data_IF_261289719525
#
_entry.id   IF_261289719525
#
_cell.length_a   1.000
_cell.length_b   1.000
_cell.length_c   1.000
_cell.angle_alpha   90.00
_cell.angle_beta   90.00
_cell.angle_gamma   90.00
#
_symmetry.space_group_name_H-M   'P 1'
#
loop_
_entity.id
_entity.type
_entity.pdbx_description
1 polymer ?
#
# COMPACT_ATOMS: atom_id res chain seq x y z
N UNK A 1 -13.32 2.79 -55.53
CA UNK A 1 -13.39 3.58 -53.57
C UNK A 1 -12.46 2.61 -53.52
N UNK A 2 -11.01 2.65 -53.16
CA UNK A 2 -9.88 2.41 -52.75
C UNK A 2 -10.18 1.83 -51.28
N UNK A 3 -10.02 0.85 -50.23
CA UNK A 3 -9.88 0.60 -48.92
C UNK A 3 -8.15 0.06 -48.90
N UNK A 4 -7.61 1.47 -48.28
CA UNK A 4 -5.88 1.78 -47.45
C UNK A 4 -6.28 0.65 -46.56
N UNK A 5 -5.58 -0.88 -46.63
CA UNK A 5 -4.90 -1.23 -45.73
C UNK A 5 -3.77 -0.89 -45.72
N UNK A 6 -3.40 0.21 -44.95
CA UNK A 6 -2.26 0.72 -43.88
C UNK A 6 -2.10 -0.44 -43.04
N UNK A 7 -1.30 -1.83 -43.34
CA UNK A 7 -0.64 -2.32 -42.53
C UNK A 7 0.88 -1.77 -41.61
N UNK A 8 0.74 -0.78 -41.10
CA UNK A 8 1.70 -0.24 -40.76
C UNK A 8 2.36 -1.17 -39.62
N UNK A 9 3.80 -1.04 -40.01
CA UNK A 9 4.83 -2.16 -39.01
C UNK A 9 5.18 -1.47 -37.48
N UNK A 10 4.18 -2.25 -36.79
CA UNK A 10 4.01 -1.99 -35.45
C UNK A 10 5.27 -2.09 -34.59
N UNK A 11 5.71 -2.53 -34.66
CA UNK A 11 7.19 -2.93 -33.89
C UNK A 11 8.51 -1.90 -33.81
N UNK A 12 8.86 -0.91 -35.10
CA UNK A 12 9.73 0.32 -34.78
C UNK A 12 9.04 1.77 -34.14
N UNK A 13 7.63 1.48 -33.98
CA UNK A 13 7.42 2.88 -33.45
C UNK A 13 6.55 2.72 -32.03
N UNK A 14 7.07 1.74 -31.58
CA UNK A 14 6.77 1.33 -29.77
C UNK A 14 7.91 1.95 -29.36
N UNK A 15 9.13 1.97 -29.51
CA UNK A 15 10.19 2.50 -28.58
C UNK A 15 10.28 3.98 -27.84
N UNK A 16 9.61 5.29 -29.32
CA UNK A 16 9.88 6.44 -28.84
C UNK A 16 8.20 6.70 -28.16
N UNK A 17 6.97 6.30 -28.32
CA UNK A 17 5.67 6.37 -26.89
C UNK A 17 6.36 5.76 -25.92
N UNK A 18 6.59 4.88 -26.31
CA UNK A 18 7.21 4.05 -24.90
C UNK A 18 8.61 4.89 -24.42
N UNK A 19 9.32 5.45 -24.58
CA UNK A 19 9.72 5.98 -23.98
C UNK A 19 9.30 7.87 -23.28
N UNK A 20 8.70 8.15 -23.93
CA UNK A 20 8.00 9.49 -23.81
C UNK A 20 7.07 8.70 -22.82
N UNK A 21 6.14 7.97 -22.85
CA UNK A 21 5.34 6.81 -21.82
C UNK A 21 6.17 6.80 -20.09
N UNK A 22 7.80 6.53 -20.51
CA UNK A 22 7.93 6.21 -19.13
C UNK A 22 8.42 7.57 -18.66
N UNK A 23 8.89 8.63 -19.12
CA UNK A 23 9.39 10.30 -19.35
C UNK A 23 8.40 10.39 -17.77
N UNK A 24 7.01 10.22 -18.67
CA UNK A 24 5.86 10.84 -17.73
C UNK A 24 5.31 10.21 -16.72
N UNK A 25 5.45 9.00 -16.44
CA UNK A 25 5.69 8.24 -15.45
C UNK A 25 6.16 8.51 -13.78
N UNK A 26 7.20 9.20 -14.18
CA UNK A 26 8.25 10.11 -13.19
C UNK A 26 7.84 10.93 -12.13
N UNK A 27 7.09 11.80 -12.57
CA UNK A 27 6.20 12.53 -11.55
C UNK A 27 5.13 12.48 -10.68
N UNK A 28 5.04 11.60 -10.25
CA UNK A 28 3.92 11.04 -8.88
C UNK A 28 2.67 11.05 -9.43
N UNK A 29 2.62 9.93 -10.49
CA UNK A 29 1.24 10.15 -11.67
C UNK A 29 0.28 9.34 -10.83
N UNK A 30 -0.76 9.99 -10.95
CA UNK A 30 -1.81 8.93 -10.12
C UNK A 30 -3.13 8.77 -12.00
N UNK A 31 -3.53 7.87 -11.73
CA UNK A 31 -4.24 6.74 -12.88
C UNK A 31 -5.30 7.88 -13.37
N UNK A 32 -5.37 9.10 -13.26
CA UNK A 32 -5.87 9.98 -14.46
C UNK A 32 -4.91 10.51 -15.28
N UNK A 33 -3.81 10.53 -14.89
CA UNK A 33 -2.61 11.03 -15.70
C UNK A 33 -2.32 10.07 -16.61
N UNK A 34 -2.35 8.89 -16.06
CA UNK A 34 -1.84 7.96 -16.99
C UNK A 34 -3.34 7.75 -18.60
N UNK A 35 -3.96 8.10 -17.51
CA UNK A 35 -5.17 7.80 -19.04
C UNK A 35 -4.93 8.99 -19.76
N UNK A 36 -5.20 10.32 -19.47
CA UNK A 36 -4.94 11.03 -19.93
C UNK A 36 -3.39 11.72 -21.03
N UNK A 37 -2.24 10.64 -20.89
CA UNK A 37 -1.07 10.28 -21.30
C UNK A 37 -1.33 9.33 -22.42
N UNK A 38 -2.23 8.05 -22.18
CA UNK A 38 -2.55 7.54 -23.03
C UNK A 38 -3.50 8.42 -23.98
N UNK A 39 -4.68 8.87 -24.05
CA UNK A 39 -4.93 9.65 -24.59
C UNK A 39 -4.54 10.54 -25.83
N UNK A 40 -3.47 10.72 -24.86
CA UNK A 40 -2.60 11.96 -26.17
C UNK A 40 -1.19 10.89 -27.05
N UNK A 41 -1.08 9.80 -26.45
CA UNK A 41 -0.40 8.96 -27.51
C UNK A 41 -1.16 8.30 -28.50
N UNK A 42 -2.75 8.11 -28.71
CA UNK A 42 -3.59 7.48 -29.93
C UNK A 42 -3.28 6.48 -29.68
N UNK A 43 -3.13 5.66 -28.48
CA UNK A 43 -2.77 4.09 -28.13
C UNK A 43 -4.13 3.75 -27.66
N UNK A 44 -5.01 2.86 -27.74
CA UNK A 44 -5.68 1.99 -27.26
C UNK A 44 -5.05 1.37 -25.81
N UNK A 45 -5.42 1.35 -24.87
CA UNK A 45 -4.92 0.50 -23.73
C UNK A 45 -4.63 -0.66 -23.78
N UNK A 46 -5.62 -1.45 -24.40
CA UNK A 46 -6.03 -2.78 -24.71
C UNK A 46 -4.23 -3.16 -25.68
N UNK A 47 -3.81 -2.32 -26.44
CA UNK A 47 -2.57 -2.38 -27.21
C UNK A 47 -1.73 -2.22 -26.73
N UNK A 48 -1.35 -1.83 -25.30
CA UNK A 48 -0.12 -1.52 -24.35
C UNK A 48 -0.12 -3.43 -24.20
N UNK A 49 1.52 -3.70 -23.86
CA UNK A 49 2.04 -4.85 -23.20
C UNK A 49 2.00 -5.04 -22.13
N UNK A 50 2.04 -6.37 -21.74
CA UNK A 50 1.96 -6.70 -20.09
C UNK A 50 2.83 -6.07 -19.58
N UNK A 51 3.77 -6.32 -19.87
CA UNK A 51 5.54 -5.13 -19.40
C UNK A 51 5.33 -3.80 -18.91
N UNK A 52 4.56 -2.91 -19.91
CA UNK A 52 4.05 -2.03 -19.73
C UNK A 52 3.15 -1.65 -18.47
N UNK A 53 2.36 -1.97 -18.75
CA UNK A 53 1.21 -2.41 -17.34
C UNK A 53 1.60 -2.76 -16.01
N UNK A 54 3.09 -3.81 -16.03
CA UNK A 54 3.76 -4.06 -15.32
C UNK A 54 4.44 -2.87 -14.38
N UNK A 55 5.01 -1.79 -15.21
CA UNK A 55 5.51 -0.67 -14.94
C UNK A 55 4.35 0.40 -14.37
N UNK A 56 3.64 0.48 -15.05
CA UNK A 56 2.39 1.01 -14.57
C UNK A 56 1.74 1.36 -13.40
N UNK A 57 1.73 -0.35 -13.19
CA UNK A 57 1.32 -0.77 -11.74
C UNK A 57 2.27 -0.50 -10.22
N UNK A 58 3.86 -0.06 -10.98
CA UNK A 58 4.82 0.26 -9.97
C UNK A 58 4.30 1.23 -9.18
N UNK A 59 3.71 2.70 -10.23
CA UNK A 59 3.60 3.82 -9.60
C UNK A 59 2.04 3.83 -8.68
N UNK A 60 1.41 2.61 -8.88
CA UNK A 60 0.03 3.23 -8.49
C UNK A 60 0.09 2.21 -7.17
N UNK A 61 -1.06 3.06 -6.59
CA UNK A 61 -1.26 1.82 -5.14
C UNK A 61 -2.21 1.08 -5.26
N UNK A 62 -1.82 -0.64 -4.99
CA UNK A 62 -3.26 -2.03 -5.00
C UNK A 62 -3.88 -1.42 -5.11
N UNK A 63 -4.92 -0.36 -4.60
CA UNK A 63 -6.24 -0.44 -4.51
C UNK A 63 -6.89 0.93 -5.69
N UNK A 64 -6.16 1.35 -6.13
CA UNK A 64 -6.10 2.42 -7.46
C UNK A 64 -6.21 1.31 -8.61
N UNK A 65 -5.08 0.20 -8.74
CA UNK A 65 -5.34 -1.00 -9.59
C UNK A 65 -6.66 -1.47 -9.80
N UNK A 66 -6.58 -2.32 -8.52
CA UNK A 66 -8.33 -3.03 -8.73
C UNK A 66 -9.54 -1.51 -9.12
N UNK A 67 -9.58 -0.79 -8.36
CA UNK A 67 -10.58 0.16 -8.71
C UNK A 67 -10.60 0.37 -10.54
N UNK A 68 -9.46 0.22 -10.79
CA UNK A 68 -9.38 0.98 -12.12
C UNK A 68 -9.10 -0.20 -12.98
N UNK A 69 -8.91 -0.95 -13.23
CA UNK A 69 -8.37 -2.31 -14.06
C UNK A 69 -8.95 -3.77 -13.89
N UNK A 70 -9.94 -3.71 -12.46
CA UNK A 70 -10.43 -4.93 -12.18
C UNK A 70 -12.10 -5.33 -13.34
N UNK A 71 -12.64 -4.05 -13.39
CA UNK A 71 -13.55 -4.17 -14.01
C UNK A 71 -13.37 -3.65 -16.37
N UNK A 72 -12.34 -3.52 -16.62
CA UNK A 72 -11.99 -3.45 -17.15
C UNK A 72 -12.76 -4.73 -19.01
N UNK A 73 -11.63 -5.16 -19.00
CA UNK A 73 -11.66 -6.40 -19.66
C UNK A 73 -11.25 -8.08 -18.86
N UNK A 74 -11.33 -8.56 -19.64
CA UNK A 74 -10.94 -10.37 -19.33
C UNK A 74 -9.19 -10.33 -19.49
N UNK A 75 -8.49 -9.32 -20.21
CA UNK A 75 -7.29 -9.30 -19.97
C UNK A 75 -6.73 -8.65 -18.75
N UNK A 76 -7.29 -7.49 -18.43
CA UNK A 76 -7.08 -7.13 -17.20
C UNK A 76 -6.86 -8.06 -16.06
N UNK A 77 -8.28 -8.47 -16.10
CA UNK A 77 -8.35 -9.04 -14.52
C UNK A 77 -7.49 -10.54 -14.76
N UNK A 78 -6.90 -10.75 -16.26
CA UNK A 78 -6.23 -12.11 -15.63
C UNK A 78 -4.55 -11.19 -15.76
N UNK A 79 -3.98 -10.05 -15.89
CA UNK A 79 -3.01 -9.31 -15.54
C UNK A 79 -3.05 -9.12 -13.80
N UNK A 80 -4.53 -8.83 -13.32
CA UNK A 80 -3.98 -8.50 -11.86
C UNK A 80 -4.31 -10.41 -11.03
N UNK A 81 -4.95 -11.11 -11.66
CA UNK A 81 -4.78 -12.55 -11.08
C UNK A 81 -3.44 -13.26 -11.05
N UNK A 82 -2.68 -13.42 -12.41
CA UNK A 82 -1.48 -14.31 -13.00
C UNK A 82 -0.31 -13.22 -13.18
N UNK A 83 -0.66 -12.02 -12.32
CA UNK A 83 0.77 -11.72 -12.42
C UNK A 83 1.54 -12.03 -10.91
N UNK A 84 2.71 -12.00 -11.23
CA UNK A 84 3.92 -12.15 -10.10
C UNK A 84 4.14 -11.13 -9.58
N UNK A 85 3.48 -9.92 -9.68
CA UNK A 85 3.37 -8.68 -9.50
C UNK A 85 3.36 -8.24 -8.11
N UNK A 86 4.70 -7.65 -7.38
CA UNK A 86 4.71 -7.62 -5.99
C UNK A 86 4.07 -6.38 -5.62
N UNK A 87 2.42 -6.64 -5.54
CA UNK A 87 1.69 -5.56 -5.20
C UNK A 87 2.15 -4.98 -4.10
N UNK A 88 2.01 -3.96 -4.04
CA UNK A 88 1.80 -2.79 -2.87
C UNK A 88 1.21 -2.11 -2.74
N UNK A 89 0.17 -2.31 -1.17
CA UNK A 89 -1.33 -1.61 -1.32
C UNK A 89 -0.95 -0.77 -0.10
N UNK A 90 -1.26 1.07 -0.33
CA UNK A 90 -0.54 1.61 1.43
C UNK A 90 -2.42 2.30 1.27
N UNK A 91 -2.91 1.53 2.49
CA UNK A 91 -4.01 2.14 3.01
C UNK A 91 -3.96 3.28 4.00
N UNK A 92 -4.98 4.82 3.58
CA UNK A 92 -4.83 5.69 4.67
C UNK A 92 -6.07 5.79 5.01
N UNK A 93 -6.08 5.19 6.45
CA UNK A 93 -7.49 5.18 7.17
C UNK A 93 -7.84 5.93 8.01
N UNK A 94 -8.12 7.34 7.30
CA UNK A 94 -8.12 8.74 8.07
C UNK A 94 -9.91 9.06 7.94
N UNK A 95 -10.58 8.98 9.24
CA UNK A 95 -12.18 9.45 9.70
C UNK A 95 -12.98 8.10 9.89
N UNK A 96 -13.51 8.23 11.01
CA UNK A 96 -14.60 6.84 11.17
C UNK A 96 -15.68 6.64 10.38
N UNK A 97 -16.28 7.56 9.43
CA UNK A 97 -17.69 7.20 8.60
C UNK A 97 -16.75 6.63 7.41
N UNK A 98 -15.29 6.84 6.86
CA UNK A 98 -14.80 5.99 5.90
C UNK A 98 -14.60 4.23 6.23
N UNK A 99 -14.27 4.50 7.99
CA UNK A 99 -14.07 3.10 7.98
C UNK A 99 -14.77 1.96 8.24
N UNK A 100 -16.15 2.40 8.24
CA UNK A 100 -17.15 0.94 7.95
C UNK A 100 -17.01 0.48 6.21
N UNK A 101 -17.10 1.89 5.17
CA UNK A 101 -16.35 1.34 4.06
C UNK A 101 -15.14 0.36 3.76
N UNK A 102 -14.31 1.10 4.39
CA UNK A 102 -13.08 0.44 4.35
C UNK A 102 -12.21 -0.77 4.84
N UNK A 103 -13.08 -1.43 5.73
CA UNK A 103 -13.51 -2.87 6.38
C UNK A 103 -13.43 -3.63 5.20
N UNK A 104 -15.02 -2.91 4.62
CA UNK A 104 -15.09 -3.72 3.43
C UNK A 104 -14.44 -3.32 2.10
N UNK A 105 -13.90 -2.28 1.74
CA UNK A 105 -12.67 -2.57 0.60
C UNK A 105 -11.56 -3.27 1.43
N UNK A 106 -11.08 -3.45 2.22
CA UNK A 106 -10.25 -3.87 2.63
C UNK A 106 -10.15 -5.46 2.40
N UNK A 107 -11.83 -6.21 2.91
CA UNK A 107 -12.17 -7.24 2.76
C UNK A 107 -12.42 -7.72 1.01
N UNK A 108 -12.97 -6.70 0.38
CA UNK A 108 -13.13 -6.45 -1.06
C UNK A 108 -12.06 -6.78 -1.62
N UNK A 109 -10.74 -6.40 -1.20
CA UNK A 109 -9.74 -5.55 -1.73
C UNK A 109 -8.79 -7.74 -1.55
N UNK A 110 -9.21 -7.65 -0.75
CA UNK A 110 -8.27 -8.98 -0.21
C UNK A 110 -8.69 -10.39 -0.70
N UNK A 111 -9.98 -10.30 -1.08
CA UNK A 111 -11.13 -10.92 -1.88
C UNK A 111 -10.43 -11.12 -3.52
N UNK A 112 -10.13 -10.08 -3.83
CA UNK A 112 -9.80 -9.52 -5.51
C UNK A 112 -8.02 -9.50 -5.74
N UNK A 113 -7.53 -9.47 -4.79
CA UNK A 113 -5.98 -9.45 -5.02
C UNK A 113 -5.37 -10.86 -3.85
N UNK A 114 -6.53 -11.37 -3.37
CA UNK A 114 -5.41 -12.32 -2.05
C UNK A 114 -4.14 -13.50 -2.12
N UNK A 115 -3.37 -13.36 -3.26
CA UNK A 115 -2.29 -14.36 -3.22
C UNK A 115 -1.09 -14.04 -3.43
N UNK A 116 -1.03 -12.29 -4.05
CA UNK A 116 0.13 -12.12 -4.91
C UNK A 116 0.43 -10.56 -3.55
N UNK A 117 -0.28 -10.49 -2.54
CA UNK A 117 -0.08 -9.13 -1.87
C UNK A 117 1.48 -9.91 -1.25
N UNK A 118 2.67 -8.74 -1.08
CA UNK A 118 3.46 -8.60 -0.89
C UNK A 118 4.10 -8.05 0.59
N UNK A 119 3.80 -6.74 0.31
CA UNK A 119 4.06 -5.53 1.46
C UNK A 119 2.44 -4.68 1.44
N UNK A 120 2.04 -4.41 2.69
CA UNK A 120 1.30 -4.18 3.30
C UNK A 120 1.69 -2.89 4.30
N UNK A 121 1.01 -1.65 3.61
CA UNK A 121 1.21 -0.62 4.25
C UNK A 121 -0.18 -0.30 4.92
N UNK A 122 -0.48 0.21 5.86
CA UNK A 122 -1.38 1.33 6.94
C UNK A 122 -1.33 2.16 7.48
N UNK A 123 -1.71 3.43 7.46
CA UNK A 123 -1.37 4.20 8.17
C UNK A 123 -3.58 5.06 8.49
N UNK A 124 -3.59 4.90 10.03
CA UNK A 124 -4.65 5.39 10.51
C UNK A 124 -4.67 6.51 11.76
N UNK A 125 -5.53 6.55 12.37
CA UNK A 125 -6.06 7.42 12.94
C UNK A 125 -7.02 7.72 13.57
N UNK A 126 -7.28 8.23 14.85
CA UNK A 126 -8.84 8.24 15.38
C UNK A 126 -9.14 7.32 15.98
N UNK A 127 -9.33 5.75 15.77
CA UNK A 127 -9.92 4.72 16.49
C UNK A 127 -9.09 3.98 16.91
N UNK A 128 -8.59 3.18 18.02
CA UNK A 128 -7.54 2.78 19.04
C UNK A 128 -8.15 1.11 18.81
N UNK A 129 -9.45 1.06 18.35
CA UNK A 129 -9.73 -0.44 17.15
C UNK A 129 -8.67 -1.31 16.18
N UNK A 130 -7.59 -0.03 15.74
CA UNK A 130 -6.75 -0.37 14.89
C UNK A 130 -5.34 -0.66 15.98
N UNK A 131 -5.68 -0.36 16.98
CA UNK A 131 -4.36 -1.09 17.95
C UNK A 131 -4.66 -2.34 18.49
N UNK A 132 -5.37 -3.35 18.16
CA UNK A 132 -6.00 -4.94 18.17
C UNK A 132 -4.80 -5.73 17.27
N UNK A 133 -4.33 -6.09 17.82
CA UNK A 133 -2.73 -6.76 17.17
C UNK A 133 -3.46 -7.96 16.93
N UNK A 134 -4.37 -8.62 17.62
CA UNK A 134 -4.76 -10.19 16.95
C UNK A 134 -5.98 -9.89 16.03
N UNK A 135 -6.53 -8.80 15.80
CA UNK A 135 -7.28 -8.76 14.67
C UNK A 135 -6.33 -8.69 13.42
N UNK A 136 -5.44 -7.96 13.68
CA UNK A 136 -4.31 -8.02 12.20
C UNK A 136 -3.89 -9.06 12.09
N UNK A 137 -3.02 -9.88 13.23
CA UNK A 137 -3.00 -11.17 12.78
C UNK A 137 -3.75 -11.90 12.00
N UNK A 138 -4.95 -12.33 12.35
CA UNK A 138 -6.48 -12.72 11.88
C UNK A 138 -6.04 -12.80 10.65
N UNK A 139 -6.34 -11.16 10.06
CA UNK A 139 -6.68 -10.39 8.85
C UNK A 139 -5.47 -11.28 8.04
N UNK A 140 -4.09 -10.82 8.42
CA UNK A 140 -3.19 -11.28 7.59
C UNK A 140 -3.03 -12.83 7.46
N UNK A 141 -3.17 -13.72 8.21
CA UNK A 141 -3.05 -15.35 8.14
C UNK A 141 -4.02 -15.50 7.34
N UNK A 142 -5.42 -15.09 7.67
CA UNK A 142 -6.77 -15.31 6.62
C UNK A 142 -5.88 -15.10 5.09
N UNK A 143 -6.00 -13.84 4.91
CA UNK A 143 -5.92 -12.88 3.56
C UNK A 143 -4.70 -12.98 3.18
N UNK A 144 -3.23 -12.70 3.79
CA UNK A 144 -2.26 -12.55 2.92
C UNK A 144 -1.32 -13.35 3.48
N UNK A 145 -1.39 -15.11 3.18
CA UNK A 145 -0.69 -15.87 4.14
C UNK A 145 1.10 -15.67 3.04
N UNK A 146 1.17 -14.90 2.16
CA UNK A 146 1.90 -14.44 1.33
C UNK A 146 2.87 -13.40 1.72
N UNK A 147 2.44 -12.40 2.49
CA UNK A 147 3.28 -10.74 3.15
C UNK A 147 4.56 -11.54 3.52
N UNK A 148 5.11 -9.88 3.33
CA UNK A 148 6.98 -10.47 3.39
C UNK A 148 6.67 -8.60 4.65
N UNK A 149 5.99 -8.49 3.78
CA UNK A 149 6.38 -6.87 5.29
C UNK A 149 5.13 -6.42 4.97
N UNK A 150 4.59 -5.96 6.39
CA UNK A 150 3.46 -5.37 7.26
C UNK A 150 4.39 -4.26 7.95
N UNK A 151 3.82 -3.00 7.35
CA UNK A 151 3.95 -1.42 7.89
C UNK A 151 2.27 -0.89 8.77
N UNK A 152 2.18 -0.62 9.35
CA UNK A 152 1.44 -0.23 10.11
C UNK A 152 2.19 0.93 11.14
N UNK A 153 1.02 2.17 11.11
CA UNK A 153 1.17 3.33 11.67
C UNK A 153 0.24 3.88 11.83
N UNK A 154 -0.34 3.74 13.41
CA UNK A 154 -1.44 4.78 14.21
C UNK A 154 -1.19 6.42 14.40
N UNK A 155 -1.82 7.04 14.60
CA UNK A 155 -1.40 8.48 15.05
C UNK A 155 -2.65 8.63 15.99
N UNK A 156 -2.60 8.90 17.53
CA UNK A 156 -3.58 9.36 18.46
C UNK A 156 -3.06 10.45 18.95
N UNK A 157 -4.35 11.37 18.98
CA UNK A 157 -3.65 12.74 19.96
C UNK A 157 -3.67 12.68 20.97
N UNK A 158 -3.27 13.43 21.73
CA UNK A 158 -3.11 13.60 23.45
C UNK A 158 -4.44 14.90 23.48
N UNK A 159 -5.41 14.13 24.27
CA UNK A 159 -6.70 15.02 24.20
C UNK A 159 -5.83 16.21 25.86
N UNK A 160 -6.19 17.24 25.49
CA UNK A 160 -5.63 18.45 26.39
C UNK A 160 -6.07 18.43 27.92
N UNK A 161 -6.89 17.42 28.09
CA UNK A 161 -7.57 17.00 29.43
C UNK A 161 -6.85 15.86 30.18
N UNK A 162 -4.87 15.64 29.80
CA UNK A 162 -4.30 15.03 30.43
C UNK A 162 -4.79 13.46 30.78
N UNK A 163 -5.63 12.98 30.64
CA UNK A 163 -6.09 12.05 30.84
C UNK A 163 -5.31 10.76 29.73
N UNK A 164 -4.27 10.43 30.41
CA UNK A 164 -3.69 8.97 29.69
C UNK A 164 -4.18 8.09 30.31
N UNK A 165 -5.49 8.30 29.43
CA UNK A 165 -6.89 7.34 29.99
C UNK A 165 -6.56 6.06 29.02
N UNK A 166 -5.84 5.05 29.32
CA UNK A 166 -5.86 3.43 29.28
C UNK A 166 -4.99 2.84 28.13
N UNK A 167 -3.95 3.45 27.67
CA UNK A 167 -3.36 2.77 26.16
C UNK A 167 -2.44 1.92 26.78
N UNK A 168 -2.58 1.07 27.66
CA UNK A 168 -1.52 -0.31 27.82
C UNK A 168 -2.19 -1.34 27.76
N UNK A 169 -3.46 -1.20 27.59
CA UNK A 169 -4.58 -2.33 27.50
C UNK A 169 -3.88 -3.07 25.96
N UNK A 170 -3.38 -3.82 26.69
CA UNK A 170 -2.86 -4.94 24.65
C UNK A 170 -2.14 -4.45 23.80
N UNK A 171 -1.02 -3.33 24.13
CA UNK A 171 -0.17 -3.22 22.97
C UNK A 171 0.67 -4.64 23.43
N UNK A 172 0.85 -5.30 24.88
CA UNK A 172 2.35 -6.79 24.58
C UNK A 172 1.02 -7.60 23.56
N UNK A 173 0.54 -7.26 22.58
CA UNK A 173 -0.02 -8.56 21.97
C UNK A 173 0.64 -8.28 20.61
N UNK A 174 1.27 -7.30 20.36
CA UNK A 174 2.97 -6.90 19.54
C UNK A 174 3.54 -7.93 19.46
N UNK A 175 3.95 -8.44 20.59
CA UNK A 175 4.97 -9.33 21.03
C UNK A 175 4.58 -10.95 21.12
N UNK A 176 3.43 -11.26 20.87
CA UNK A 176 3.02 -12.87 20.03
C UNK A 176 4.31 -13.74 19.17
N UNK A 177 4.52 -14.85 19.28
CA UNK A 177 4.91 -15.30 18.40
C UNK A 177 4.73 -14.97 16.36
N UNK A 178 3.44 -14.56 16.50
CA UNK A 178 3.50 -14.31 14.99
C UNK A 178 4.53 -13.09 14.52
N UNK A 179 4.14 -11.81 15.44
CA UNK A 179 5.09 -10.69 15.24
C UNK A 179 6.35 -11.30 15.09
N UNK A 180 7.33 -11.99 15.95
CA UNK A 180 8.19 -12.36 16.48
C UNK A 180 8.60 -13.10 15.07
N UNK A 181 8.56 -14.60 14.72
CA UNK A 181 8.58 -15.04 13.55
C UNK A 181 8.61 -14.11 12.19
N UNK A 182 7.89 -13.15 11.86
CA UNK A 182 7.77 -12.65 10.48
C UNK A 182 9.24 -11.43 10.98
N UNK A 183 9.38 -11.05 12.19
CA UNK A 183 10.50 -10.00 12.47
C UNK A 183 9.78 -8.63 12.22
N UNK A 184 8.60 -8.47 12.53
CA UNK A 184 8.13 -6.95 12.91
C UNK A 184 7.98 -6.46 14.46
N UNK A 185 8.76 -5.36 13.89
CA UNK A 185 8.68 -4.61 15.30
C UNK A 185 7.95 -3.63 15.54
N UNK A 186 7.02 -3.34 16.46
CA UNK A 186 6.24 -2.59 17.50
C UNK A 186 6.93 -1.45 17.96
N UNK A 187 6.95 -0.12 17.76
CA UNK A 187 7.83 0.78 18.58
C UNK A 187 6.31 1.75 18.83
N UNK A 188 6.68 2.40 20.00
CA UNK A 188 5.46 3.63 20.43
C UNK A 188 6.76 5.23 20.12
N UNK A 189 6.36 6.43 19.48
CA UNK A 189 7.19 7.61 19.86
C UNK A 189 5.95 8.05 20.59
N UNK A 190 6.52 9.03 21.15
CA UNK A 190 6.03 10.22 21.82
C UNK A 190 6.11 11.55 21.91
N UNK A 191 5.33 12.34 21.31
CA UNK A 191 5.51 13.68 21.05
C UNK A 191 4.92 14.78 21.61
N UNK A 192 5.23 16.22 21.66
CA UNK A 192 4.30 16.81 22.53
C UNK A 192 2.24 16.88 22.35
N UNK A 193 2.33 16.28 21.08
CA UNK A 193 0.90 16.72 21.08
C UNK A 193 -0.10 15.35 20.49
N UNK A 194 0.88 14.17 20.14
CA UNK A 194 0.44 13.20 19.42
C UNK A 194 1.55 12.02 20.17
N UNK A 195 0.77 10.68 19.96
CA UNK A 195 1.17 9.52 20.10
C UNK A 195 1.29 8.69 18.88
N UNK A 196 2.61 8.44 18.63
CA UNK A 196 3.05 7.40 17.05
C UNK A 196 3.03 6.21 17.67
N UNK A 197 2.28 5.15 16.94
CA UNK A 197 2.44 3.47 16.99
C UNK A 197 2.49 3.26 15.88
N UNK A 198 3.73 2.33 16.10
CA UNK A 198 4.30 1.62 14.61
C UNK A 198 4.57 0.09 14.64
N UNK A 199 4.01 -0.20 13.55
CA UNK A 199 4.89 -1.58 12.94
C UNK A 199 5.93 -1.58 12.07
N UNK A 200 6.78 -1.84 11.76
CA UNK A 200 7.92 -2.42 11.09
C UNK A 200 8.85 -3.60 10.73
N UNK A 201 9.51 -3.76 9.78
CA UNK A 201 9.98 -5.19 9.88
C UNK A 201 11.45 -4.97 9.80
N UNK A 202 12.01 -5.14 11.44
CA UNK A 202 12.87 -5.29 11.83
C UNK A 202 14.72 -4.70 11.21
N UNK A 203 14.49 -4.86 9.51
CA UNK A 203 15.69 -4.95 9.23
C UNK A 203 15.54 -3.32 8.11
N UNK A 204 14.63 -3.26 8.16
CA UNK A 204 14.20 -1.76 7.07
C UNK A 204 14.99 -0.55 7.23
N UNK A 205 16.10 -0.55 6.82
CA UNK A 205 16.39 0.91 6.55
C UNK A 205 16.21 2.45 6.39
N UNK A 206 14.71 2.14 5.88
CA UNK A 206 14.15 3.43 5.79
C UNK A 206 13.21 3.87 7.37
N UNK A 207 13.54 3.02 8.36
CA UNK A 207 13.76 3.58 9.90
C UNK A 207 14.31 4.68 9.98
N UNK A 208 15.63 4.91 9.01
CA UNK A 208 16.98 5.58 9.41
C UNK A 208 16.12 6.78 8.75
N UNK A 209 15.63 6.85 7.20
CA UNK A 209 15.27 7.83 6.36
C UNK A 209 13.85 8.88 7.13
N UNK A 210 13.12 8.13 8.35
CA UNK A 210 11.87 8.63 9.02
C UNK A 210 12.58 9.97 10.47
N UNK A 211 13.70 9.16 10.67
CA UNK A 211 14.30 10.07 11.84
C UNK A 211 15.29 11.28 11.58
N UNK A 212 15.78 11.39 10.20
CA UNK A 212 16.27 12.23 10.03
C UNK A 212 15.85 13.83 9.68
N UNK A 213 14.70 13.28 9.75
CA UNK A 213 13.60 14.89 9.36
C UNK A 213 13.32 15.57 10.63
N UNK A 214 13.05 15.61 11.72
CA UNK A 214 13.29 16.41 12.85
C UNK A 214 14.19 16.33 14.25
N UNK A 215 14.51 17.53 14.91
CA UNK A 215 15.03 17.29 16.20
C UNK A 215 13.31 16.96 17.49
N UNK A 216 13.05 16.06 17.41
CA UNK A 216 12.31 16.08 18.28
C UNK A 216 12.78 14.69 19.23
N UNK A 217 12.85 15.11 20.12
CA UNK A 217 13.08 14.55 21.57
C UNK A 217 12.33 12.69 21.60
N UNK A 218 12.91 12.00 20.94
CA UNK A 218 12.62 10.46 20.98
C UNK A 218 12.35 9.95 22.17
N UNK A 219 11.58 9.07 22.83
CA UNK A 219 11.34 8.60 24.01
C UNK A 219 10.79 6.78 22.83
N UNK A 220 11.88 6.33 22.78
CA UNK A 220 11.79 4.89 22.17
C UNK A 220 11.30 3.99 23.50
N UNK A 221 10.24 3.72 23.88
CA UNK A 221 9.98 2.31 24.80
C UNK A 221 10.21 1.22 23.58
N UNK A 222 11.58 0.62 23.48
CA UNK A 222 11.33 -0.68 22.61
C UNK A 222 10.75 -1.75 23.85
N UNK A 223 9.38 -2.29 23.47
CA UNK A 223 9.28 -3.53 24.48
C UNK A 223 9.51 -4.70 24.55
N UNK A 224 10.95 -4.68 23.15
CA UNK A 224 11.58 -5.90 23.91
C UNK A 224 12.74 -6.14 25.03
N UNK A 225 11.81 -6.70 25.94
CA UNK A 225 13.05 -7.52 27.09
C UNK A 225 12.85 -9.16 26.67
N UNK A 226 14.21 -9.26 25.99
CA UNK A 226 14.94 -10.70 25.57
C UNK A 226 15.22 -11.12 26.97
N UNK A 227 14.14 -11.99 27.52
CA UNK A 227 14.91 -13.11 28.48
C UNK A 227 15.41 -14.27 27.85
#
# INVERSE_FOLDING_TARGET
MNKFKRKLVFNELLEEPTKKFRSYLSYGTNVIDIFLIIDQLIICLEDLSNEIFYEIFDYLNGCEIVKAFSNLNFRFKQLLYSSSLLIKTHFYLFNYDKMINTSNELEIFSTEIYSNLKILSIHCSDNIIFLDAYRWEKLILHYYPQIEIFYFIYYDRMNNDNQYSTYSYGLNQFSSSFWIQHRWIFNVQIDNTDIKYMVYPYRNTWYNYILEDKNIPIFNINIFKIG
#
